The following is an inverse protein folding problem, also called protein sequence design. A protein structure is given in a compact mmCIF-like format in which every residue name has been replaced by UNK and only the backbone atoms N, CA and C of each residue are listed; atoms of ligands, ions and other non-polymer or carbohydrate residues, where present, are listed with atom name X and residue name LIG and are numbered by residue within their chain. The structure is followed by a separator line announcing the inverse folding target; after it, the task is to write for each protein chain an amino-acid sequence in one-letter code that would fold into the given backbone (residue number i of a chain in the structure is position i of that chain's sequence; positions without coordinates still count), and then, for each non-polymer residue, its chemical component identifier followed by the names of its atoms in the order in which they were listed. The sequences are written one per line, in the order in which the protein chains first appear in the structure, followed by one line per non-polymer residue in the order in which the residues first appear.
data_IF_167726760222
#
_entry.id   IF_167726760222
#
_cell.length_a   1.000
_cell.length_b   1.000
_cell.length_c   1.000
_cell.angle_alpha   90.00
_cell.angle_beta   90.00
_cell.angle_gamma   90.00
#
_symmetry.space_group_name_H-M   'P 1'
#
loop_
_entity.id
_entity.type
_entity.pdbx_description
1 polymer ?
#
# COMPACT_ATOMS: atom_id res chain seq x y z
N UNK A 1 47.05 3.59 -67.18
CA UNK A 1 46.67 3.08 -65.62
C UNK A 1 46.19 3.48 -64.42
N UNK A 2 44.96 4.49 -64.15
CA UNK A 2 44.68 4.66 -63.13
C UNK A 2 43.26 3.40 -62.74
N UNK A 3 42.47 3.91 -64.65
CA UNK A 3 41.17 3.02 -64.61
C UNK A 3 41.29 1.70 -64.05
N UNK A 4 42.21 0.57 -64.40
CA UNK A 4 42.61 -0.48 -63.82
C UNK A 4 42.35 -0.84 -62.47
N UNK A 5 43.41 0.15 -61.85
CA UNK A 5 43.12 -0.29 -59.76
C UNK A 5 42.05 0.20 -59.24
N UNK A 6 40.74 0.73 -59.77
CA UNK A 6 39.75 0.61 -59.35
C UNK A 6 38.77 0.15 -59.63
N UNK A 7 38.73 -0.89 -60.61
CA UNK A 7 38.01 -2.11 -61.27
C UNK A 7 38.69 -3.05 -60.25
N UNK A 8 39.96 -3.06 -60.08
CA UNK A 8 40.32 -4.60 -59.34
C UNK A 8 40.34 -3.92 -58.19
N UNK A 9 40.07 -2.99 -57.26
CA UNK A 9 39.83 -2.65 -56.22
C UNK A 9 38.37 -2.65 -55.82
N UNK A 10 37.33 -2.27 -56.62
CA UNK A 10 36.22 -2.88 -56.55
C UNK A 10 35.63 -3.81 -56.52
N UNK A 11 36.27 -5.00 -57.11
CA UNK A 11 36.08 -6.40 -57.07
C UNK A 11 36.44 -7.21 -55.84
N UNK A 12 37.40 -6.66 -55.53
CA UNK A 12 37.97 -7.21 -54.11
C UNK A 12 37.24 -6.71 -53.09
N UNK A 13 36.77 -5.54 -53.00
CA UNK A 13 35.58 -5.38 -51.79
C UNK A 13 34.59 -5.87 -52.13
N UNK A 14 33.56 -5.92 -53.22
CA UNK A 14 32.55 -6.70 -53.88
C UNK A 14 32.53 -8.57 -53.22
N UNK A 15 33.72 -8.85 -53.44
CA UNK A 15 34.30 -10.49 -53.13
C UNK A 15 34.22 -10.56 -51.46
N UNK A 16 34.36 -9.34 -50.54
CA UNK A 16 35.07 -9.46 -49.53
C UNK A 16 33.84 -8.97 -48.58
N UNK A 17 32.35 -8.38 -49.34
CA UNK A 17 31.13 -7.90 -48.90
C UNK A 17 30.45 -9.16 -48.88
N UNK A 18 30.82 -10.31 -49.81
CA UNK A 18 29.62 -11.41 -50.25
C UNK A 18 30.48 -12.39 -49.04
N UNK A 19 31.34 -12.39 -48.39
CA UNK A 19 31.98 -13.27 -47.13
C UNK A 19 31.50 -13.08 -46.02
N UNK A 20 30.61 -12.17 -45.54
CA UNK A 20 29.51 -11.61 -44.76
C UNK A 20 27.85 -11.77 -44.50
N UNK A 21 27.59 -12.88 -45.81
CA UNK A 21 26.14 -12.16 -45.94
C UNK A 21 25.72 -14.25 -45.59
N UNK A 22 26.63 -14.83 -45.01
CA UNK A 22 26.40 -16.31 -44.68
C UNK A 22 26.41 -15.65 -43.35
N UNK A 23 25.35 -15.57 -42.84
CA UNK A 23 24.61 -15.79 -41.47
C UNK A 23 24.26 -17.06 -41.47
N UNK A 24 24.83 -18.22 -40.40
CA UNK A 24 24.30 -19.14 -40.11
C UNK A 24 23.10 -18.87 -39.24
N UNK A 25 21.69 -19.26 -40.38
CA UNK A 25 20.63 -18.82 -39.45
C UNK A 25 20.69 -20.41 -37.98
N UNK A 26 20.84 -19.64 -37.25
CA UNK A 26 20.54 -20.67 -35.96
C UNK A 26 19.33 -21.58 -36.25
N UNK A 27 19.16 -22.32 -36.74
CA UNK A 27 17.81 -22.74 -36.34
C UNK A 27 17.47 -23.44 -35.10
N UNK A 28 17.07 -22.90 -34.16
CA UNK A 28 16.62 -23.09 -33.19
C UNK A 28 15.93 -24.32 -32.96
N UNK A 29 16.16 -25.62 -32.31
CA UNK A 29 15.52 -26.58 -32.36
C UNK A 29 14.26 -26.46 -31.56
N UNK A 30 13.76 -26.74 -33.17
CA UNK A 30 12.10 -26.57 -33.12
C UNK A 30 11.71 -27.93 -32.23
N UNK A 31 10.23 -27.71 -31.43
CA UNK A 31 9.71 -28.37 -30.25
C UNK A 31 9.45 -29.77 -30.69
N UNK A 32 10.20 -30.84 -30.68
CA UNK A 32 9.79 -32.39 -30.83
C UNK A 32 8.20 -32.49 -30.54
N UNK A 33 7.35 -32.47 -31.25
CA UNK A 33 6.31 -33.19 -30.48
C UNK A 33 6.36 -34.59 -29.80
N UNK A 34 5.90 -34.27 -28.18
CA UNK A 34 6.69 -35.72 -27.21
C UNK A 34 5.45 -36.07 -27.22
N UNK A 35 4.91 -37.34 -27.19
CA UNK A 35 3.36 -37.63 -26.31
C UNK A 35 3.65 -38.17 -25.05
N UNK A 36 4.73 -37.77 -24.22
CA UNK A 36 5.28 -37.30 -22.88
C UNK A 36 4.96 -36.03 -22.41
N UNK A 37 4.14 -35.54 -22.74
CA UNK A 37 4.01 -33.52 -22.11
C UNK A 37 3.80 -33.42 -20.87
N UNK A 38 4.28 -32.62 -20.53
CA UNK A 38 3.89 -32.49 -18.94
C UNK A 38 3.81 -30.92 -18.53
N UNK A 39 2.14 -30.54 -19.26
CA UNK A 39 2.17 -29.39 -19.34
C UNK A 39 0.46 -28.93 -18.27
N UNK A 40 0.63 -28.38 -16.84
CA UNK A 40 -0.78 -28.22 -16.47
C UNK A 40 -1.59 -27.61 -17.20
N UNK A 41 -3.01 -27.88 -17.19
CA UNK A 41 -3.93 -27.09 -17.83
C UNK A 41 -4.75 -26.78 -16.72
N UNK A 42 -5.36 -27.23 -15.51
CA UNK A 42 -5.81 -26.33 -14.77
C UNK A 42 -5.49 -27.49 -13.31
N UNK A 43 -6.22 -26.98 -12.12
CA UNK A 43 -5.75 -27.32 -10.95
C UNK A 43 -6.72 -26.87 -9.82
N UNK A 44 -7.17 -27.37 -9.14
CA UNK A 44 -8.07 -26.62 -7.76
C UNK A 44 -7.75 -27.67 -6.29
N UNK A 45 -7.70 -26.96 -5.31
CA UNK A 45 -7.83 -28.19 -4.01
C UNK A 45 -9.00 -28.72 -3.90
N UNK A 46 -9.43 -29.37 -3.29
CA UNK A 46 -10.54 -30.36 -3.17
C UNK A 46 -10.91 -30.08 -2.00
N UNK A 47 -10.07 -30.15 -1.25
CA UNK A 47 -9.90 -30.65 0.40
C UNK A 47 -9.87 -29.23 1.60
N UNK A 48 -10.08 -27.64 0.93
CA UNK A 48 -9.68 -26.57 1.58
C UNK A 48 -10.80 -26.65 2.92
N UNK A 49 -10.87 -25.46 3.36
CA UNK A 49 -11.69 -25.20 4.36
C UNK A 49 -11.82 -26.02 6.10
N UNK A 50 -12.03 -25.62 6.78
CA UNK A 50 -12.27 -26.41 8.81
C UNK A 50 -12.69 -27.66 8.05
N UNK A 51 -13.67 -28.00 7.37
CA UNK A 51 -14.82 -29.22 6.97
C UNK A 51 -13.45 -29.94 6.27
N UNK A 52 -12.57 -29.81 4.98
CA UNK A 52 -12.20 -30.15 4.59
C UNK A 52 -12.77 -30.49 3.27
N UNK A 53 -13.75 -29.80 2.66
CA UNK A 53 -14.82 -30.16 1.78
C UNK A 53 -15.05 -28.83 0.93
N UNK A 54 -14.27 -27.99 0.69
CA UNK A 54 -13.81 -26.55 0.05
C UNK A 54 -13.27 -26.37 -0.98
N UNK A 55 -13.96 -26.46 -2.35
CA UNK A 55 -13.03 -26.65 -3.46
C UNK A 55 -12.52 -25.25 -4.05
N UNK A 56 -11.25 -25.23 -3.57
CA UNK A 56 -10.43 -23.71 -4.48
C UNK A 56 -10.11 -23.97 -5.69
N UNK A 57 -10.15 -23.05 -6.38
CA UNK A 57 -9.69 -22.80 -8.30
C UNK A 57 -7.95 -22.20 -8.03
N UNK A 58 -7.48 -22.89 -8.54
CA UNK A 58 -5.92 -22.30 -8.87
C UNK A 58 -5.44 -21.04 -10.24
N UNK A 59 -4.76 -20.40 -10.02
CA UNK A 59 -4.44 -19.45 -11.51
C UNK A 59 -2.92 -19.90 -11.67
N UNK A 60 -2.95 -20.26 -12.73
CA UNK A 60 -1.92 -20.65 -13.15
C UNK A 60 -1.12 -20.25 -14.48
N UNK A 61 0.20 -19.68 -14.05
CA UNK A 61 0.94 -18.97 -14.95
C UNK A 61 2.46 -19.60 -15.30
N UNK A 62 1.75 -20.65 -16.68
CA UNK A 62 2.37 -21.21 -17.66
C UNK A 62 4.31 -20.54 -17.68
N UNK A 63 4.28 -19.76 -18.17
CA UNK A 63 5.97 -19.17 -18.33
C UNK A 63 6.18 -19.55 -17.41
N UNK A 64 6.01 -18.33 -16.17
CA UNK A 64 6.79 -18.30 -14.79
C UNK A 64 7.00 -19.83 -14.15
N UNK A 65 5.84 -20.86 -14.49
CA UNK A 65 5.67 -22.13 -13.54
C UNK A 65 4.93 -22.37 -12.14
N UNK A 66 3.86 -21.23 -12.28
CA UNK A 66 3.80 -20.91 -10.92
C UNK A 66 2.23 -20.92 -10.71
N UNK A 67 1.79 -21.38 -9.75
CA UNK A 67 0.07 -21.34 -9.08
C UNK A 67 -0.24 -20.76 -8.01
N UNK A 68 -0.82 -19.94 -8.44
CA UNK A 68 -1.65 -19.16 -6.83
C UNK A 68 -3.17 -19.52 -7.03
N UNK A 69 -3.22 -19.71 -5.50
CA UNK A 69 -4.88 -19.96 -5.17
C UNK A 69 -5.19 -18.07 -4.35
N UNK A 70 -6.84 -18.00 -4.28
CA UNK A 70 -7.40 -17.61 -3.49
C UNK A 70 -6.70 -17.21 -2.11
N UNK A 71 -7.13 -16.45 -1.32
CA UNK A 71 -6.44 -17.24 0.57
C UNK A 71 -7.79 -17.88 0.79
N UNK A 72 -7.03 -19.45 1.45
CA UNK A 72 -7.71 -20.15 1.87
C UNK A 72 -7.98 -20.29 3.23
N UNK A 73 -9.09 -21.30 4.23
CA UNK A 73 -9.52 -20.18 6.05
C UNK A 73 -7.98 -21.00 6.16
N UNK A 74 -7.80 -20.27 7.47
CA UNK A 74 -6.49 -20.84 8.28
C UNK A 74 -6.90 -21.88 9.06
N UNK A 75 -8.17 -22.42 9.06
CA UNK A 75 -8.44 -23.76 9.96
C UNK A 75 -8.22 -24.77 8.77
N UNK A 76 -7.82 -25.05 7.66
CA UNK A 76 -7.69 -25.68 6.58
C UNK A 76 -6.90 -26.54 6.93
N UNK A 77 -6.86 -28.25 7.22
CA UNK A 77 -5.56 -29.19 7.14
C UNK A 77 -4.39 -29.57 5.94
N UNK A 78 -3.82 -28.37 6.37
CA UNK A 78 -2.43 -27.84 5.13
C UNK A 78 -1.26 -29.18 5.27
N UNK A 79 -1.63 -30.28 6.01
CA UNK A 79 -0.57 -31.07 6.10
C UNK A 79 -0.90 -32.20 4.85
N UNK A 80 -2.09 -32.09 4.44
CA UNK A 80 -2.36 -33.15 3.56
C UNK A 80 -3.57 -32.60 2.50
N UNK A 81 -2.92 -31.50 1.72
CA UNK A 81 -3.49 -30.77 0.72
C UNK A 81 -3.43 -31.96 -0.43
N UNK A 82 -5.10 -31.82 -0.57
CA UNK A 82 -5.30 -32.74 -2.08
C UNK A 82 -5.68 -31.30 -3.16
N UNK A 83 -4.80 -32.24 -4.42
CA UNK A 83 -5.26 -31.24 -5.66
C UNK A 83 -6.38 -32.06 -6.73
N UNK A 84 -6.79 -31.55 -7.22
CA UNK A 84 -7.39 -32.21 -8.78
C UNK A 84 -7.02 -31.38 -9.70
N UNK A 85 -6.24 -31.92 -10.76
CA UNK A 85 -5.61 -31.15 -11.86
C UNK A 85 -5.83 -31.77 -13.27
N UNK A 86 -6.35 -31.09 -13.96
CA UNK A 86 -6.28 -31.47 -15.82
C UNK A 86 -4.58 -30.75 -16.33
N UNK A 87 -4.29 -31.81 -16.64
CA UNK A 87 -2.58 -32.25 -17.29
C UNK A 87 -2.84 -32.73 -18.44
N UNK A 88 -1.30 -32.51 -19.86
CA UNK A 88 -1.20 -33.43 -20.64
C UNK A 88 -2.21 -35.20 -20.08
N UNK A 89 -1.89 -35.77 -21.73
CA UNK A 89 -2.73 -37.42 -21.53
C UNK A 89 -1.51 -38.03 -20.87
N UNK A 90 -1.43 -38.75 -20.03
CA UNK A 90 -0.65 -39.76 -19.49
C UNK A 90 0.36 -39.16 -18.14
N UNK A 91 0.42 -37.80 -18.14
CA UNK A 91 0.64 -36.85 -17.17
C UNK A 91 0.16 -37.36 -15.82
N UNK A 92 0.69 -37.29 -14.38
CA UNK A 92 0.42 -37.58 -13.30
C UNK A 92 0.90 -36.63 -12.53
N UNK A 93 0.52 -35.92 -10.94
CA UNK A 93 0.95 -35.79 -10.13
C UNK A 93 2.33 -36.39 -9.29
N UNK A 94 3.17 -35.97 -9.01
CA UNK A 94 4.22 -37.06 -7.87
C UNK A 94 3.83 -37.79 -6.87
N UNK A 95 2.81 -36.88 -6.09
CA UNK A 95 2.32 -37.11 -4.88
C UNK A 95 0.50 -37.17 -4.79
N UNK A 96 -0.14 -37.81 -3.75
CA UNK A 96 -1.78 -37.65 -4.02
C UNK A 96 -1.90 -36.23 -3.08
N UNK A 97 -0.84 -36.08 -2.20
CA UNK A 97 -1.63 -34.91 -1.21
C UNK A 97 -0.17 -34.14 -0.73
N UNK A 98 -0.53 -33.15 -0.14
CA UNK A 98 1.18 -32.25 -0.26
C UNK A 98 0.87 -31.63 1.44
N UNK A 99 2.05 -31.56 1.48
CA UNK A 99 2.07 -30.17 3.10
C UNK A 99 2.57 -29.33 2.71
N UNK A 100 1.91 -27.84 3.46
CA UNK A 100 2.04 -26.55 3.49
C UNK A 100 2.90 -26.41 5.18
N UNK A 101 3.76 -26.41 4.95
CA UNK A 101 4.16 -25.39 6.70
C UNK A 101 4.35 -24.32 6.56
N UNK A 102 3.32 -23.67 7.54
CA UNK A 102 3.85 -22.15 7.91
C UNK A 102 4.67 -21.95 8.83
N UNK A 103 5.75 -21.20 8.52
CA UNK A 103 6.17 -20.50 9.74
C UNK A 103 4.95 -19.53 11.22
N UNK A 104 5.52 -19.45 12.16
CA UNK A 104 4.92 -18.35 12.77
C UNK A 104 5.06 -17.09 12.67
N UNK A 105 3.66 -16.39 12.15
CA UNK A 105 3.68 -14.99 11.60
C UNK A 105 3.59 -15.00 10.20
N UNK A 106 4.01 -15.88 9.25
CA UNK A 106 4.08 -16.26 7.92
C UNK A 106 2.44 -16.81 7.46
N UNK A 107 1.90 -15.94 6.39
CA UNK A 107 0.51 -16.06 5.71
C UNK A 107 0.49 -16.52 4.63
N UNK A 108 1.93 -16.87 3.89
CA UNK A 108 2.08 -17.52 3.02
C UNK A 108 2.93 -18.65 2.71
N UNK A 109 2.81 -19.36 2.06
CA UNK A 109 4.05 -20.81 1.75
C UNK A 109 4.04 -21.09 0.37
N UNK A 110 5.18 -21.38 -0.46
CA UNK A 110 5.37 -21.76 -1.55
C UNK A 110 6.02 -23.47 -1.10
N UNK A 111 5.82 -24.24 -2.30
CA UNK A 111 6.51 -25.39 -2.24
C UNK A 111 6.11 -26.07 -3.61
N UNK A 112 6.95 -26.86 -4.21
CA UNK A 112 7.21 -27.33 -5.76
C UNK A 112 6.49 -28.65 -5.76
N UNK A 113 5.50 -28.54 -6.97
CA UNK A 113 4.45 -29.89 -7.21
C UNK A 113 5.29 -30.19 -8.63
N UNK A 114 5.40 -31.68 -8.36
CA UNK A 114 5.73 -32.25 -9.84
C UNK A 114 4.81 -32.82 -10.66
N UNK A 115 4.59 -32.15 -12.19
CA UNK A 115 4.44 -33.09 -13.00
C UNK A 115 5.00 -34.16 -13.87
N UNK A 116 4.73 -35.87 -13.79
CA UNK A 116 5.44 -36.07 -14.30
C UNK A 116 4.86 -37.39 -15.61
N UNK A 117 5.51 -37.76 -16.73
CA UNK A 117 4.86 -37.99 -17.42
C UNK A 117 6.40 -38.89 -18.78
N UNK A 118 6.54 -39.97 -17.98
CA UNK A 118 8.17 -40.56 -17.73
C UNK A 118 8.63 -40.09 -19.45
N UNK A 119 9.93 -40.08 -19.71
CA UNK A 119 10.91 -39.41 -19.11
C UNK A 119 10.62 -38.60 -18.68
N UNK A 120 9.63 -37.65 -18.87
CA UNK A 120 9.56 -36.23 -18.83
C UNK A 120 9.29 -35.74 -17.51
N UNK A 121 9.85 -34.40 -17.40
CA UNK A 121 8.68 -33.89 -15.36
C UNK A 121 8.37 -32.59 -15.68
N UNK A 122 7.76 -31.39 -15.44
CA UNK A 122 7.85 -30.14 -14.81
C UNK A 122 7.24 -30.24 -13.58
N UNK A 123 8.46 -29.02 -13.43
CA UNK A 123 8.08 -28.32 -11.96
C UNK A 123 7.09 -27.15 -11.55
N UNK A 124 6.42 -27.05 -11.25
CA UNK A 124 5.64 -25.64 -10.36
C UNK A 124 5.46 -25.18 -9.19
N UNK A 125 6.20 -24.45 -9.09
CA UNK A 125 5.68 -23.49 -7.55
C UNK A 125 4.58 -22.88 -7.13
N UNK A 126 4.03 -23.91 -6.29
CA UNK A 126 2.76 -23.48 -5.69
C UNK A 126 2.30 -22.83 -4.53
N UNK A 127 1.95 -21.39 -4.55
CA UNK A 127 1.63 -20.60 -3.31
C UNK A 127 0.40 -20.89 -2.79
N UNK A 128 -0.01 -21.09 -1.37
CA UNK A 128 -0.90 -21.09 -0.79
C UNK A 128 -0.66 -19.79 0.24
N UNK A 129 -1.91 -19.10 0.70
CA UNK A 129 -1.70 -17.99 1.47
C UNK A 129 -3.48 -18.07 2.59
N UNK A 130 -2.76 -17.92 3.68
CA UNK A 130 -4.18 -18.07 4.60
C UNK A 130 -5.14 -16.43 4.17
N UNK A 131 -6.26 -16.52 5.37
CA UNK A 131 -7.15 -15.57 5.47
C UNK A 131 -7.11 -15.25 6.50
N UNK A 132 -6.06 -14.64 6.61
CA UNK A 132 -5.71 -14.57 8.39
C UNK A 132 -6.34 -12.68 8.67
N UNK A 133 -6.90 -12.68 9.80
CA UNK A 133 -7.99 -11.63 9.67
C UNK A 133 -7.03 -10.22 10.02
N UNK A 134 -7.30 -8.70 9.62
CA UNK A 134 -6.45 -8.08 10.01
C UNK A 134 -6.99 -7.23 10.84
N UNK A 135 -6.06 -6.50 12.03
CA UNK A 135 -6.88 -5.40 12.47
C UNK A 135 -6.66 -4.60 12.78
N UNK A 136 -7.07 -3.52 13.25
CA UNK A 136 -6.41 -1.76 13.61
C UNK A 136 -6.96 -0.65 11.75
N UNK A 137 -6.14 0.28 11.84
CA UNK A 137 -5.85 0.96 11.00
C UNK A 137 -5.02 0.91 9.71
N UNK A 138 -5.11 1.09 7.91
CA UNK A 138 -4.12 0.51 7.74
C UNK A 138 -3.94 2.00 7.44
N UNK A 139 -2.37 2.16 7.76
CA UNK A 139 -1.44 3.27 7.69
C UNK A 139 -0.43 3.21 6.13
N UNK A 140 -1.38 2.53 4.95
CA UNK A 140 -0.40 2.72 3.75
C UNK A 140 -1.79 3.35 3.10
N UNK A 141 -3.11 3.65 3.87
CA UNK A 141 -4.10 3.99 3.04
C UNK A 141 -4.36 5.24 3.61
N UNK A 142 -3.49 6.27 4.30
CA UNK A 142 -3.72 7.65 4.57
C UNK A 142 -4.55 9.19 4.08
N UNK A 143 -5.17 9.85 4.37
CA UNK A 143 -5.30 11.11 3.77
C UNK A 143 -4.74 12.18 4.63
N UNK A 144 -3.64 12.74 3.93
CA UNK A 144 -3.22 13.85 4.61
C UNK A 144 -4.08 15.34 4.23
N UNK A 145 -4.78 16.11 5.21
CA UNK A 145 -4.79 17.49 5.22
C UNK A 145 -3.50 18.28 5.94
N UNK A 146 -3.32 18.94 5.57
CA UNK A 146 -1.59 19.30 5.92
C UNK A 146 -1.49 20.99 6.24
N UNK A 147 -1.34 21.52 6.67
CA UNK A 147 -1.28 22.91 7.23
C UNK A 147 -0.13 23.50 8.13
N UNK A 148 0.73 22.45 8.31
CA UNK A 148 2.46 22.65 8.43
C UNK A 148 3.23 23.25 7.47
N UNK A 149 4.27 23.72 7.77
CA UNK A 149 5.14 24.41 6.80
C UNK A 149 5.70 23.05 6.11
N UNK A 150 5.64 22.51 4.69
CA UNK A 150 5.94 21.72 3.85
C UNK A 150 6.18 21.87 2.46
N UNK A 151 7.02 20.88 1.61
CA UNK A 151 7.23 21.64 0.31
C UNK A 151 6.33 20.85 -0.54
N UNK A 152 5.39 20.42 -0.42
CA UNK A 152 4.70 19.69 -1.26
C UNK A 152 2.96 20.28 -0.62
N UNK A 153 2.80 21.06 0.43
CA UNK A 153 1.47 21.07 1.28
C UNK A 153 0.94 22.75 0.93
N UNK A 154 0.12 23.18 1.95
CA UNK A 154 -0.06 24.19 2.22
C UNK A 154 0.61 25.57 2.99
N UNK A 155 0.48 26.44 2.31
CA UNK A 155 0.72 27.42 3.62
C UNK A 155 0.89 27.11 5.27
N UNK A 156 1.86 27.32 5.59
CA UNK A 156 1.89 26.75 7.15
C UNK A 156 0.65 28.11 8.08
N UNK A 157 -0.20 27.63 8.50
CA UNK A 157 -1.88 28.04 9.06
C UNK A 157 -1.00 29.79 9.53
N UNK A 158 -1.64 30.89 9.26
CA UNK A 158 -0.88 31.71 9.48
C UNK A 158 -0.55 32.64 10.87
N UNK A 159 -1.15 32.54 11.58
CA UNK A 159 -1.54 31.98 13.30
C UNK A 159 -0.41 31.16 14.08
N UNK A 160 0.70 30.29 13.21
CA UNK A 160 1.31 29.38 13.84
C UNK A 160 2.78 30.07 13.14
N UNK A 161 2.58 31.15 12.59
CA UNK A 161 4.12 31.74 12.42
C UNK A 161 4.77 32.16 13.37
N UNK A 162 4.91 32.55 14.64
CA UNK A 162 4.83 33.23 15.60
C UNK A 162 4.52 32.20 17.18
N UNK A 163 5.32 33.12 18.26
CA UNK A 163 4.81 32.66 19.69
C UNK A 163 3.58 33.25 19.82
N UNK A 164 3.08 33.68 18.91
CA UNK A 164 1.34 34.51 19.57
C UNK A 164 0.57 33.29 19.85
N UNK A 165 0.88 31.94 19.38
CA UNK A 165 -0.20 30.78 19.05
C UNK A 165 0.72 29.69 19.19
N UNK A 166 0.24 28.99 20.37
CA UNK A 166 0.38 27.78 21.57
C UNK A 166 0.07 26.56 21.39
N UNK A 167 -1.30 26.51 21.61
CA UNK A 167 -2.06 25.34 21.87
C UNK A 167 -2.98 25.45 20.49
N UNK A 168 -3.59 23.94 20.46
CA UNK A 168 -5.05 23.53 19.52
C UNK A 168 -5.48 22.84 20.26
N UNK A 169 -6.31 22.93 19.42
CA UNK A 169 -7.52 21.49 19.79
C UNK A 169 -8.03 20.79 18.77
N UNK A 170 -8.99 19.56 18.32
CA UNK A 170 -9.18 18.79 17.74
C UNK A 170 -10.03 18.43 18.34
N UNK A 171 -11.21 18.05 17.40
CA UNK A 171 -12.45 17.37 18.27
C UNK A 171 -13.37 16.03 17.29
N UNK A 172 -12.80 16.50 15.82
CA UNK A 172 -13.10 16.27 14.52
C UNK A 172 -14.17 16.88 13.70
N UNK A 173 -15.01 17.79 14.15
CA UNK A 173 -15.65 18.41 13.54
C UNK A 173 -14.89 20.25 13.36
N UNK A 174 -14.08 20.09 14.46
CA UNK A 174 -12.93 21.44 14.69
C UNK A 174 -12.15 21.94 15.06
N UNK A 175 -11.31 22.47 14.37
CA UNK A 175 -9.92 22.51 14.77
C UNK A 175 -10.08 24.00 15.41
N UNK A 176 -9.54 23.99 16.69
CA UNK A 176 -9.50 25.35 17.86
C UNK A 176 -8.04 25.67 17.54
N UNK A 177 -8.06 27.55 17.55
CA UNK A 177 -6.70 27.74 17.60
C UNK A 177 -6.50 28.91 18.79
N UNK A 178 -5.85 29.00 19.94
CA UNK A 178 -5.39 29.50 20.64
C UNK A 178 -4.30 30.85 20.26
N UNK A 179 -4.78 31.48 20.31
CA UNK A 179 -3.89 32.40 19.76
C UNK A 179 -4.16 34.21 20.20
N UNK A 180 -3.29 34.69 20.36
CA UNK A 180 -2.76 36.12 21.26
C UNK A 180 -2.70 36.98 19.96
N UNK A 181 -2.80 36.86 18.71
CA UNK A 181 -2.29 37.14 17.43
C UNK A 181 -4.00 38.18 17.24
N UNK A 182 -3.82 39.09 16.57
CA UNK A 182 -4.81 40.34 16.36
C UNK A 182 -5.74 39.28 15.74
N UNK A 183 -6.07 38.74 15.19
CA UNK A 183 -7.23 37.60 14.43
C UNK A 183 -7.94 36.84 15.78
N UNK A 184 -7.43 37.32 16.77
CA UNK A 184 -8.17 36.16 18.17
C UNK A 184 -8.17 34.57 18.45
N UNK A 185 -8.42 33.71 19.32
CA UNK A 185 -8.99 32.84 19.28
C UNK A 185 -10.13 32.22 18.32
N UNK A 186 -10.01 31.06 17.35
CA UNK A 186 -11.47 31.33 16.69
C UNK A 186 -11.14 29.24 16.21
N UNK A 187 -12.14 28.92 15.81
CA UNK A 187 -12.44 27.50 15.23
C UNK A 187 -12.06 27.60 14.12
N UNK A 188 -12.09 26.52 13.11
CA UNK A 188 -11.80 26.24 11.63
C UNK A 188 -12.99 25.34 11.59
N UNK A 189 -13.19 24.85 10.61
CA UNK A 189 -14.59 24.06 10.50
C UNK A 189 -13.44 22.88 9.72
N UNK A 190 -13.41 21.43 9.87
CA UNK A 190 -12.53 20.77 8.99
C UNK A 190 -12.93 20.09 7.55
N UNK A 191 -14.04 19.69 7.93
CA UNK A 191 -14.62 20.19 6.29
C UNK A 191 -14.54 21.36 5.39
N UNK A 192 -14.05 22.59 5.64
CA UNK A 192 -13.60 23.41 4.92
C UNK A 192 -12.42 23.15 5.16
N UNK A 193 -11.39 22.35 6.04
CA UNK A 193 -9.93 22.39 5.53
C UNK A 193 -9.62 21.30 4.61
N UNK A 194 -10.57 20.26 4.91
CA UNK A 194 -10.31 19.54 3.42
C UNK A 194 -10.53 19.72 2.64
N UNK A 195 -10.93 20.72 1.95
CA UNK A 195 -11.53 22.12 0.88
C UNK A 195 -10.46 23.21 0.17
N UNK A 196 -9.20 23.02 1.24
CA UNK A 196 -7.88 24.00 1.23
C UNK A 196 -9.06 25.68 2.04
N UNK A 197 -10.66 25.54 2.25
CA UNK A 197 -10.72 26.68 2.57
C UNK A 197 -10.50 27.16 4.20
N UNK A 198 -9.84 28.39 4.28
CA UNK A 198 -9.52 28.99 5.70
C UNK A 198 -10.87 30.04 5.70
N UNK A 199 -11.82 29.35 6.70
CA UNK A 199 -12.79 30.32 6.93
C UNK A 199 -12.40 30.44 8.77
N UNK A 200 -12.13 31.36 9.29
CA UNK A 200 -11.83 31.36 11.22
C UNK A 200 -13.79 31.74 11.40
N UNK A 201 -14.18 31.09 12.75
CA UNK A 201 -14.93 31.20 13.33
C UNK A 201 -14.60 31.62 14.71
N UNK A 202 -14.55 33.02 14.58
CA UNK A 202 -14.08 34.04 16.31
C UNK A 202 -14.75 33.58 17.32
N UNK A 203 -14.14 32.90 18.43
CA UNK A 203 -14.51 33.11 19.77
C UNK A 203 -15.01 34.41 20.11
N UNK A 204 -16.10 34.78 20.76
CA UNK A 204 -16.53 35.98 22.22
C UNK A 204 -15.18 35.61 23.01
N UNK A 205 -14.92 36.68 22.66
CA UNK A 205 -13.60 36.82 23.87
C UNK A 205 -14.10 37.69 25.18
N UNK A 206 -15.28 38.45 24.94
CA UNK A 206 -15.55 39.24 25.85
C UNK A 206 -15.74 39.09 27.26
N UNK A 207 -14.72 39.68 28.03
CA UNK A 207 -14.34 39.17 29.73
C UNK A 207 -13.24 38.17 29.74
N UNK A 208 -12.66 37.78 28.88
CA UNK A 208 -11.18 37.01 28.65
C UNK A 208 -10.27 37.94 29.27
N UNK A 209 -9.48 37.88 30.15
CA UNK A 209 -9.14 38.72 30.61
C UNK A 209 -7.99 38.46 32.11
N UNK A 210 -6.45 39.02 32.37
CA UNK A 210 -6.14 39.15 33.24
C UNK A 210 -5.04 37.41 33.09
N UNK A 211 -4.25 37.05 34.15
CA UNK A 211 -3.05 36.36 33.94
C UNK A 211 -2.25 37.00 33.41
N UNK A 212 -0.50 36.47 32.89
CA UNK A 212 0.90 37.06 32.22
C UNK A 212 0.17 36.74 30.45
N UNK A 213 -0.69 35.85 30.24
CA UNK A 213 -1.09 35.84 29.02
C UNK A 213 -2.35 35.38 29.15
N UNK A 214 -3.47 36.39 28.37
CA UNK A 214 -4.88 35.91 28.50
C UNK A 214 -5.48 34.87 27.86
N UNK A 215 -4.55 34.27 27.11
CA UNK A 215 -4.60 32.64 26.71
C UNK A 215 -3.93 32.52 26.06
N UNK A 216 -3.74 30.65 26.20
CA UNK A 216 -2.13 30.31 25.69
C UNK A 216 -2.36 28.88 25.74
N UNK A 217 -3.19 28.37 26.34
CA UNK A 217 -3.57 26.52 26.02
C UNK A 217 -5.08 26.62 26.05
N UNK A 218 -5.68 25.16 25.10
CA UNK A 218 -7.22 25.34 25.01
C UNK A 218 -7.46 23.36 24.61
N UNK A 219 -8.25 23.76 24.17
CA UNK A 219 -8.48 21.78 24.01
C UNK A 219 -9.99 21.76 23.59
N UNK A 220 -10.85 21.21 22.31
CA UNK A 220 -11.38 21.02 21.54
C UNK A 220 -12.14 19.91 22.26
N UNK A 221 -13.16 19.58 22.68
CA UNK A 221 -14.00 18.24 23.09
C UNK A 221 -15.13 18.60 22.90
N UNK A 222 -15.92 17.47 22.17
CA UNK A 222 -17.42 17.30 22.18
C UNK A 222 -18.47 18.78 21.91
N UNK A 223 -17.35 19.50 20.93
CA UNK A 223 -18.16 20.57 20.72
C UNK A 223 -18.20 21.83 21.45
N UNK A 224 -17.25 21.39 22.69
CA UNK A 224 -16.96 22.36 23.76
C UNK A 224 -15.71 23.09 23.48
N UNK A 225 -15.19 24.35 23.41
CA UNK A 225 -14.06 25.36 23.68
C UNK A 225 -13.71 25.19 25.12
N UNK A 226 -12.54 24.89 25.25
CA UNK A 226 -12.12 25.15 26.88
C UNK A 226 -10.64 26.23 26.26
N UNK A 227 -10.84 27.40 27.25
CA UNK A 227 -9.24 28.07 27.04
C UNK A 227 -8.22 28.09 27.74
N UNK A 228 -7.23 28.29 28.74
CA UNK A 228 -6.53 28.52 29.87
C UNK A 228 -5.66 29.96 29.54
N UNK A 229 -5.58 30.83 30.13
CA UNK A 229 -4.93 31.69 30.41
C UNK A 229 -3.16 31.53 31.06
N UNK A 230 -2.70 31.85 30.82
CA UNK A 230 -0.93 31.47 31.42
C UNK A 230 -0.41 32.36 32.45
N UNK A 231 -0.62 31.85 33.92
CA UNK A 231 -0.16 32.49 35.54
C UNK A 231 1.03 32.05 35.52
N UNK A 232 2.06 33.67 35.31
CA UNK A 232 3.32 33.60 35.42
C UNK A 232 3.81 33.70 37.13
N UNK A 233 3.21 33.57 37.49
CA UNK A 233 3.47 33.54 39.55
C UNK A 233 2.03 33.83 40.21
N UNK A 234 2.64 33.40 41.72
CA UNK A 234 1.31 33.33 42.85
C UNK A 234 0.72 34.63 43.08
N UNK A 235 0.04 35.53 41.91
CA UNK A 235 -0.35 37.11 41.76
C UNK A 235 -1.16 36.71 40.73
N UNK A 236 -0.63 35.86 39.82
CA UNK A 236 -1.06 36.04 38.07
C UNK A 236 -2.31 35.02 38.38
N UNK A 237 -3.49 35.39 38.39
CA UNK A 237 -4.63 34.16 38.22
C UNK A 237 -4.44 33.31 37.31
N UNK A 238 -4.86 32.35 37.37
CA UNK A 238 -5.10 31.23 36.73
C UNK A 238 -6.75 31.04 36.64
N UNK A 239 -7.16 30.94 34.83
CA UNK A 239 -8.36 31.22 34.87
C UNK A 239 -8.32 30.26 33.30
N UNK A 240 -9.86 29.24 33.53
CA UNK A 240 -10.17 28.56 33.01
C UNK A 240 -11.36 29.00 31.77
N UNK A 241 -11.95 29.39 30.88
CA UNK A 241 -12.78 30.06 30.07
C UNK A 241 -13.85 29.00 29.09
N UNK A 242 -14.75 29.21 28.91
CA UNK A 242 -15.45 27.61 28.36
C UNK A 242 -16.36 28.38 27.47
N UNK A 243 -16.75 27.75 26.48
CA UNK A 243 -18.11 28.09 25.38
C UNK A 243 -18.73 26.31 24.99
N UNK A 244 -20.08 26.91 24.97
CA UNK A 244 -20.94 25.90 24.16
C UNK A 244 -21.19 26.31 23.10
N UNK A 245 -21.06 27.42 22.71
CA UNK A 245 -21.18 28.09 21.50
C UNK A 245 -20.54 29.20 21.24
N UNK A 246 -19.79 29.26 19.94
CA UNK A 246 -18.55 30.41 19.79
C UNK A 246 -19.04 32.04 19.85
N UNK A 247 -20.13 32.02 19.08
CA UNK A 247 -20.80 33.26 19.76
C UNK A 247 -21.12 34.11 21.08
N UNK A 248 -21.43 33.14 22.10
CA UNK A 248 -21.55 33.80 23.21
C UNK A 248 -20.68 34.37 23.94
N UNK A 249 -20.60 34.73 25.20
CA UNK A 249 -19.56 34.74 26.35
C UNK A 249 -19.31 33.87 26.82
N UNK A 250 -18.03 33.79 27.45
CA UNK A 250 -17.27 32.74 27.89
C UNK A 250 -18.13 32.52 29.42
N UNK A 251 -18.03 31.06 29.80
CA UNK A 251 -18.25 30.68 31.30
C UNK A 251 -17.08 30.54 32.11
#
# INVERSE_FOLDING_TARGET
MQKIKYTLLIGLATAFFSLFLTSCGENYPENIESPNQVVLKSIKIVNAGKEGNTVVEGVIDENAKTVWFPRIDPETNLSAIKFEAEMSDGAKLNQEAYEFSFEEGNDAKTIVIKIVNEPRFREYFVTLRLNIPVFGADFNKFQIYDNTNNELGNPVYPSFKGLSTRGTGFDGEHVLIVTRATEGSHLLKVEDLKKNEIKPIPLNLTGVAGGTFVVNCGAQIHGHTYIANLSGGLVSPLKIYHWTDPTKEPE
#
